data_IF_188385313136
#
_entry.id   IF_188385313136
#
_cell.length_a   1.000
_cell.length_b   1.000
_cell.length_c   1.000
_cell.angle_alpha   90.00
_cell.angle_beta   90.00
_cell.angle_gamma   90.00
#
_symmetry.space_group_name_H-M   'P 1'
#
loop_
_entity.id
_entity.type
_entity.pdbx_description
1 polymer ?
#
# COMPACT_ATOMS: atom_id res chain seq x y z
N UNK A 1 -5.09 -16.27 -17.72
CA UNK A 1 -5.82 -15.24 -18.66
C UNK A 1 -6.54 -16.16 -19.86
N UNK A 2 -5.63 -16.84 -20.39
CA UNK A 2 -5.95 -17.72 -21.71
C UNK A 2 -6.93 -18.79 -21.36
N UNK A 3 -6.54 -19.35 -20.15
CA UNK A 3 -7.41 -20.38 -19.72
C UNK A 3 -9.13 -20.43 -19.30
N UNK A 4 -8.93 -19.04 -18.82
CA UNK A 4 -10.37 -18.24 -18.24
C UNK A 4 -11.20 -18.46 -19.55
N UNK A 5 -10.74 -17.79 -20.71
CA UNK A 5 -10.85 -17.90 -21.90
C UNK A 5 -11.72 -19.15 -22.35
N UNK A 6 -11.18 -19.88 -22.57
CA UNK A 6 -11.16 -21.40 -22.55
C UNK A 6 -12.41 -21.79 -21.53
N UNK A 7 -12.17 -21.88 -20.91
CA UNK A 7 -13.42 -22.20 -20.17
C UNK A 7 -14.94 -21.14 -19.85
N UNK A 8 -14.56 -19.97 -20.55
CA UNK A 8 -15.75 -18.97 -20.99
C UNK A 8 -16.46 -19.91 -22.39
N UNK A 9 -15.36 -19.96 -23.63
CA UNK A 9 -15.76 -20.56 -24.53
C UNK A 9 -16.84 -21.98 -24.22
N UNK A 10 -16.20 -23.09 -23.14
CA UNK A 10 -16.86 -24.05 -23.24
C UNK A 10 -18.11 -23.92 -22.65
N UNK A 11 -18.31 -22.73 -21.74
CA UNK A 11 -19.71 -22.22 -21.07
C UNK A 11 -21.03 -22.09 -22.34
N UNK A 12 -20.25 -21.33 -23.30
CA UNK A 12 -21.14 -20.89 -24.53
C UNK A 12 -21.11 -21.69 -25.47
N UNK A 13 -20.66 -22.91 -24.91
CA UNK A 13 -20.19 -24.44 -26.71
C UNK A 13 -19.49 -23.17 -27.95
N UNK A 14 -19.02 -22.56 -27.50
CA UNK A 14 -18.04 -22.09 -28.90
C UNK A 14 -16.10 -22.56 -28.78
N UNK A 15 -16.02 -22.97 -29.93
CA UNK A 15 -14.38 -23.59 -29.78
C UNK A 15 -13.79 -22.28 -30.05
N UNK A 16 -12.51 -22.01 -29.03
CA UNK A 16 -12.00 -21.56 -28.96
C UNK A 16 -10.72 -21.26 -29.91
N UNK A 17 -10.35 -20.53 -30.12
CA UNK A 17 -9.42 -19.83 -30.98
C UNK A 17 -7.81 -20.25 -30.28
N UNK A 18 -6.56 -20.04 -31.47
CA UNK A 18 -5.48 -20.70 -31.04
C UNK A 18 -4.90 -19.81 -29.80
N UNK A 19 -3.82 -20.39 -28.69
CA UNK A 19 -3.48 -19.71 -27.98
C UNK A 19 -2.62 -18.07 -28.15
N UNK A 20 -2.35 -18.27 -29.48
CA UNK A 20 -0.85 -17.24 -30.38
C UNK A 20 -2.15 -15.95 -30.31
N UNK A 21 -3.15 -16.22 -31.52
CA UNK A 21 -4.36 -15.34 -31.94
C UNK A 21 -4.34 -14.57 -30.73
N UNK A 22 -5.40 -15.66 -29.21
CA UNK A 22 -5.68 -14.62 -27.91
C UNK A 22 -4.64 -13.97 -27.78
N UNK A 23 -3.12 -14.36 -27.52
CA UNK A 23 -2.14 -13.21 -26.79
C UNK A 23 -2.02 -12.26 -27.55
N UNK A 24 -1.96 -12.30 -29.44
CA UNK A 24 -2.02 -11.48 -30.24
C UNK A 24 -2.88 -10.45 -29.93
N UNK A 25 -4.02 -10.70 -29.30
CA UNK A 25 -5.05 -9.48 -29.26
C UNK A 25 -5.02 -9.27 -28.17
N UNK A 26 -4.93 -9.74 -26.50
CA UNK A 26 -4.89 -9.55 -25.91
C UNK A 26 -3.67 -8.41 -25.60
N UNK A 27 -2.89 -8.50 -25.99
CA UNK A 27 -1.53 -7.52 -25.53
C UNK A 27 -1.48 -6.49 -26.71
N UNK A 28 -1.66 -6.84 -28.23
CA UNK A 28 -1.62 -5.55 -29.47
C UNK A 28 -3.04 -5.07 -29.36
N UNK A 29 -3.92 -5.75 -29.66
CA UNK A 29 -5.27 -4.92 -30.00
C UNK A 29 -5.94 -3.97 -29.06
N UNK A 30 -6.00 -5.14 -27.74
CA UNK A 30 -6.45 -4.54 -26.13
C UNK A 30 -5.16 -3.36 -25.89
N UNK A 31 -5.62 -2.08 -25.92
CA UNK A 31 -5.11 -1.34 -24.95
C UNK A 31 -4.95 -1.11 -23.77
N UNK A 32 -4.90 -2.51 -23.22
CA UNK A 32 -4.97 -2.68 -21.74
C UNK A 32 -3.24 -2.38 -21.17
N UNK A 33 -3.42 -1.27 -21.07
CA UNK A 33 -2.02 -0.68 -20.50
C UNK A 33 -1.73 -1.19 -18.72
N UNK A 34 -0.80 -1.74 -18.79
CA UNK A 34 -0.36 -2.22 -17.23
C UNK A 34 0.28 -1.16 -16.60
N UNK A 35 -0.84 -0.43 -16.16
CA UNK A 35 -0.44 0.82 -15.02
C UNK A 35 0.74 -0.06 -13.73
N UNK A 36 1.72 0.14 -13.48
CA UNK A 36 1.90 -0.22 -11.86
C UNK A 36 1.40 0.13 -11.39
N UNK A 37 0.76 -0.83 -10.30
CA UNK A 37 -0.19 -0.74 -9.03
C UNK A 37 -0.18 0.62 -8.76
N UNK A 38 -1.04 1.27 -8.39
CA UNK A 38 -0.93 3.16 -8.21
C UNK A 38 -0.67 2.68 -6.41
N UNK A 39 0.19 2.98 -5.94
CA UNK A 39 0.55 3.29 -4.30
C UNK A 39 -0.53 3.35 -3.66
N UNK A 40 -0.65 2.43 -2.10
CA UNK A 40 -1.63 2.24 -1.45
C UNK A 40 -2.32 4.03 -1.23
N UNK A 41 -3.05 4.51 -1.41
CA UNK A 41 -3.58 6.26 -0.96
C UNK A 41 -3.84 5.73 0.30
N UNK A 42 -3.29 6.82 1.01
CA UNK A 42 -4.18 7.24 2.25
C UNK A 42 -5.28 8.07 2.27
N UNK A 43 -6.13 7.05 2.84
CA UNK A 43 -7.76 7.76 2.88
C UNK A 43 -8.03 8.99 3.71
N UNK A 44 -6.74 9.53 4.14
CA UNK A 44 -6.75 10.72 5.47
C UNK A 44 -6.88 11.74 4.19
N UNK A 45 -5.32 11.65 4.00
CA UNK A 45 -5.23 12.67 2.71
C UNK A 45 -5.97 12.68 1.34
N UNK A 46 -6.50 11.32 0.97
CA UNK A 46 -7.12 11.45 -0.04
C UNK A 46 -8.71 11.94 0.07
N UNK A 47 -9.45 11.97 1.38
CA UNK A 47 -10.69 12.64 1.93
C UNK A 47 -10.03 13.95 1.94
N UNK A 48 -9.01 14.95 2.42
CA UNK A 48 -9.07 15.91 2.43
C UNK A 48 -8.71 16.38 1.04
N UNK A 49 -7.52 16.28 0.17
CA UNK A 49 -7.22 16.42 -1.29
C UNK A 49 -9.16 16.89 -1.98
N UNK A 50 -9.70 15.37 -2.45
CA UNK A 50 -10.96 15.47 -2.70
C UNK A 50 -11.93 16.83 -2.14
N UNK A 51 -11.93 16.80 -1.07
CA UNK A 51 -13.03 18.12 -0.68
C UNK A 51 -12.21 19.26 -0.54
N UNK A 52 -10.58 19.62 -0.29
CA UNK A 52 -9.87 20.54 -1.06
C UNK A 52 -10.24 21.09 -2.22
N UNK A 53 -10.75 20.14 -3.26
CA UNK A 53 -10.94 20.49 -4.71
C UNK A 53 -12.41 20.80 -5.22
N UNK A 54 -13.09 19.90 -4.42
CA UNK A 54 -14.43 20.27 -4.43
C UNK A 54 -14.79 21.98 -3.60
N UNK A 55 -14.01 22.08 -2.95
CA UNK A 55 -14.05 23.65 -2.12
C UNK A 55 -15.10 23.25 -0.81
N UNK A 56 -15.33 22.37 -0.78
CA UNK A 56 -16.15 21.90 0.67
C UNK A 56 -15.24 21.43 2.03
N UNK A 57 -14.28 21.86 1.92
CA UNK A 57 -13.58 22.12 3.51
C UNK A 57 -13.72 22.81 4.36
N UNK A 58 -14.04 22.02 5.48
CA UNK A 58 -14.20 22.45 6.94
C UNK A 58 -12.92 22.47 7.62
N UNK A 59 -12.76 23.54 8.82
CA UNK A 59 -12.09 23.45 9.68
C UNK A 59 -11.57 22.24 10.24
N UNK A 60 -12.65 21.60 10.62
CA UNK A 60 -12.28 20.59 11.79
C UNK A 60 -11.54 19.07 10.55
N UNK A 61 -11.91 19.12 9.37
CA UNK A 61 -10.84 17.79 9.03
C UNK A 61 -9.61 18.68 8.26
N UNK A 62 -9.21 20.30 8.04
CA UNK A 62 -8.01 21.07 8.20
C UNK A 62 -7.43 20.54 9.25
N UNK A 63 -7.56 20.80 10.39
CA UNK A 63 -7.10 20.39 12.04
C UNK A 63 -6.66 19.00 11.78
N UNK A 64 -7.51 18.26 11.40
CA UNK A 64 -7.15 16.70 10.86
C UNK A 64 -6.29 15.93 10.33
N UNK A 65 -6.15 16.75 9.20
CA UNK A 65 -5.38 16.99 8.50
C UNK A 65 -3.95 17.17 8.92
N UNK A 66 -4.03 18.61 9.24
CA UNK A 66 -2.77 18.63 9.82
C UNK A 66 -2.45 17.85 10.96
N UNK A 67 -3.20 17.03 11.66
CA UNK A 67 -2.68 16.43 13.09
C UNK A 67 -2.15 14.94 12.37
N UNK A 68 -2.26 14.59 11.10
CA UNK A 68 -2.22 13.56 10.47
C UNK A 68 -1.00 13.47 9.97
N UNK A 69 -0.29 14.77 9.07
CA UNK A 69 0.83 15.13 8.69
C UNK A 69 2.06 15.49 9.31
N UNK A 70 1.78 16.10 10.77
CA UNK A 70 2.66 16.26 12.02
C UNK A 70 2.58 15.09 12.36
N UNK A 71 1.99 13.95 12.99
CA UNK A 71 2.68 12.77 13.40
C UNK A 71 3.18 11.98 12.15
N UNK A 72 2.62 11.88 11.06
CA UNK A 72 3.57 11.21 9.78
C UNK A 72 5.08 11.85 9.81
N UNK A 73 5.43 12.98 9.93
CA UNK A 73 6.35 13.66 9.97
C UNK A 73 7.25 13.30 11.12
N UNK A 74 6.70 13.37 12.34
CA UNK A 74 7.29 12.75 13.99
C UNK A 74 8.14 11.67 13.36
N UNK A 75 7.19 10.71 13.32
CA UNK A 75 7.60 9.22 13.08
C UNK A 75 8.43 9.15 11.97
N UNK A 76 8.21 9.68 10.82
CA UNK A 76 9.68 9.65 10.06
C UNK A 76 10.49 10.33 10.74
N UNK A 77 11.00 10.78 11.77
CA UNK A 77 12.29 11.56 12.34
C UNK A 77 12.32 10.57 12.72
N UNK A 78 12.07 10.32 13.99
CA UNK A 78 12.39 9.50 14.84
C UNK A 78 12.75 7.96 14.58
N UNK A 79 12.09 7.44 12.87
CA UNK A 79 12.55 6.33 12.25
C UNK A 79 14.26 6.99 11.49
N UNK A 80 14.15 7.74 11.36
CA UNK A 80 15.89 8.30 10.62
C UNK A 80 16.98 8.84 11.97
N UNK A 81 16.42 8.39 13.17
CA UNK A 81 17.16 9.18 14.58
C UNK A 81 17.86 7.42 15.12
N UNK A 82 16.22 7.12 14.74
CA UNK A 82 16.97 5.32 15.11
C UNK A 82 17.82 4.49 14.08
N UNK A 83 18.02 4.80 12.77
CA UNK A 83 18.32 4.63 11.74
C UNK A 83 20.24 4.90 12.29
N UNK A 84 20.26 6.50 12.04
CA UNK A 84 21.55 6.83 12.28
C UNK A 84 22.21 6.32 13.93
N UNK A 85 21.11 6.02 14.13
CA UNK A 85 21.89 5.26 15.91
C UNK A 85 22.45 3.75 15.82
N UNK A 86 22.03 3.02 14.88
CA UNK A 86 21.88 1.89 14.42
C UNK A 86 23.30 2.04 13.47
N UNK A 87 23.55 2.91 12.59
CA UNK A 87 24.91 3.23 11.87
C UNK A 87 25.82 3.26 12.83
N UNK A 88 26.00 4.03 14.00
CA UNK A 88 26.99 4.20 14.67
C UNK A 88 27.15 3.39 16.09
N UNK A 89 26.26 2.58 15.87
CA UNK A 89 26.48 1.42 17.09
C UNK A 89 26.25 0.34 16.70
N UNK A 90 27.93 -0.84 16.06
CA UNK A 90 27.31 -2.63 15.80
C UNK A 90 26.35 -3.20 16.85
N UNK A 91 26.07 -3.05 18.05
CA UNK A 91 25.26 -3.81 18.87
C UNK A 91 23.92 -3.61 19.10
N UNK A 92 23.41 -2.68 18.10
CA UNK A 92 22.24 -2.47 17.94
C UNK A 92 21.77 -2.57 16.09
N UNK A 93 20.13 -3.31 16.39
CA UNK A 93 19.83 -3.33 15.13
C UNK A 93 18.38 -2.87 15.06
N UNK A 94 17.90 -2.08 14.16
CA UNK A 94 16.61 -1.46 13.98
C UNK A 94 15.67 -2.95 13.06
N UNK A 95 14.76 -2.97 13.78
CA UNK A 95 13.54 -3.53 13.52
C UNK A 95 12.26 -3.12 12.64
N UNK A 96 11.97 -2.88 11.54
CA UNK A 96 10.61 -1.75 11.47
C UNK A 96 9.99 -3.34 10.07
N UNK A 97 9.11 -3.37 10.79
CA UNK A 97 7.74 -4.40 10.35
C UNK A 97 6.50 -3.98 9.86
N UNK A 98 6.16 -3.99 8.69
CA UNK A 98 4.80 -3.47 8.59
C UNK A 98 3.16 -4.87 9.02
N UNK A 99 2.98 -3.84 10.42
CA UNK A 99 2.31 -4.76 11.21
C UNK A 99 0.79 -5.05 10.32
N UNK A 100 0.04 -3.96 9.54
CA UNK A 100 -0.74 -4.18 8.54
C UNK A 100 -1.10 -5.79 7.46
N UNK A 101 0.16 -6.06 7.68
CA UNK A 101 -0.38 -7.49 7.08
C UNK A 101 -0.05 -8.77 8.02
N UNK A 102 0.60 -8.43 9.13
CA UNK A 102 0.84 -10.00 10.79
C UNK A 102 -0.05 -9.70 11.40
N UNK A 103 -1.09 -8.89 11.55
CA UNK A 103 -2.04 -8.93 12.40
C UNK A 103 -3.30 -8.34 11.82
N UNK A 104 -4.38 -9.77 11.76
CA UNK A 104 -5.73 -9.75 10.81
C UNK A 104 -6.42 -9.03 11.78
N UNK A 105 -7.80 -7.90 11.04
CA UNK A 105 -7.95 -7.33 11.79
C UNK A 105 -9.52 -7.41 12.39
N UNK A 106 -9.37 -7.55 13.48
CA UNK A 106 -10.31 -7.46 14.80
C UNK A 106 -9.79 -6.51 15.74
N UNK A 107 -9.26 -5.25 15.39
CA UNK A 107 -9.67 -4.23 16.96
C UNK A 107 -9.15 -2.96 16.04
N UNK A 108 -10.63 -2.45 16.61
CA UNK A 108 -11.05 -0.86 15.77
C UNK A 108 -10.10 -0.29 16.83
N UNK A 109 -8.46 0.56 16.35
CA UNK A 109 -8.13 1.73 16.92
C UNK A 109 -6.53 1.78 16.10
N UNK A 110 -6.52 2.81 14.69
CA UNK A 110 -5.43 2.61 14.43
C UNK A 110 -4.46 4.07 15.26
N UNK A 111 -3.72 3.50 15.81
CA UNK A 111 -2.36 3.52 16.38
C UNK A 111 -1.47 2.67 15.76
N UNK A 112 -0.61 3.24 14.96
CA UNK A 112 0.83 2.99 14.55
C UNK A 112 1.51 2.41 15.94
N UNK A 113 1.82 1.64 16.36
CA UNK A 113 2.83 1.36 17.75
C UNK A 113 4.18 0.94 17.11
N UNK A 114 5.23 1.64 17.21
CA UNK A 114 6.54 1.50 16.72
C UNK A 114 6.86 0.27 18.09
N UNK A 115 7.49 -0.68 17.59
CA UNK A 115 7.98 -1.75 18.40
C UNK A 115 9.26 -1.42 18.75
N UNK A 116 10.10 -0.41 18.95
CA UNK A 116 11.66 -0.32 19.58
C UNK A 116 12.40 -1.97 20.40
N UNK A 117 12.67 -3.00 19.82
CA UNK A 117 12.79 -4.27 20.33
C UNK A 117 14.56 -3.92 20.66
N UNK A 118 14.84 -3.28 22.19
CA UNK A 118 15.77 -2.96 22.64
C UNK A 118 16.47 -4.56 22.87
N UNK A 119 17.52 -4.79 22.06
CA UNK A 119 18.16 -5.99 22.35
C UNK A 119 17.78 -7.67 22.24
N UNK A 120 17.77 -8.80 21.02
CA UNK A 120 17.94 -9.91 21.06
C UNK A 120 19.56 -9.77 21.05
N UNK A 121 20.18 -10.49 22.01
CA UNK A 121 21.47 -11.01 21.96
C UNK A 121 21.22 -12.32 21.68
N UNK A 122 21.59 -12.81 20.44
CA UNK A 122 21.65 -14.33 20.03
C UNK A 122 23.09 -14.56 20.26
N UNK A 123 23.59 -14.89 21.01
CA UNK A 123 24.40 -16.29 21.12
C UNK A 123 24.64 -16.96 20.12
#
# INVERSE_FOLDING_TARGET
MYELYVKWCEEKKLAPQNKWLYYHIFNFEFNLGFHAPKKDLCNVCTEYNTKKDEQILNEDLNEKYNEHIKAKLEAREEKKQDIEACKNDPSTALLCFDMQSVLFQHVHKHRFQYLTIKKVRCL
#
